data_IF_237156571393
#
_entry.id   IF_237156571393
#
_cell.length_a   1.000
_cell.length_b   1.000
_cell.length_c   1.000
_cell.angle_alpha   90.00
_cell.angle_beta   90.00
_cell.angle_gamma   90.00
#
_symmetry.space_group_name_H-M   'P 1'
#
loop_
_entity.id
_entity.type
_entity.pdbx_description
1 polymer ?
#
# COMPACT_ATOMS: atom_id res chain seq x y z
N UNK A 1 2.88 -27.50 -2.14
CA UNK A 1 1.89 -26.94 -1.51
C UNK A 1 1.75 -25.38 -0.97
N UNK A 2 0.55 -25.45 -1.70
CA UNK A 2 0.38 -23.82 -2.13
C UNK A 2 0.55 -23.09 -0.29
N UNK A 3 1.40 -22.04 -0.42
CA UNK A 3 1.01 -20.76 1.14
C UNK A 3 -0.33 -20.36 0.87
N UNK A 4 -0.83 -20.32 2.05
CA UNK A 4 -2.52 -19.46 1.92
C UNK A 4 -1.73 -18.38 3.24
N UNK A 5 -1.46 -17.36 2.33
CA UNK A 5 -1.26 -15.82 3.52
C UNK A 5 -2.72 -15.81 4.16
N UNK A 6 -2.70 -16.14 5.19
CA UNK A 6 -3.62 -15.86 6.17
C UNK A 6 -3.72 -14.30 6.68
N UNK A 7 -5.14 -13.64 5.90
CA UNK A 7 -5.42 -12.10 6.63
C UNK A 7 -4.73 -11.36 7.90
N UNK A 8 -4.05 -12.13 8.88
CA UNK A 8 -3.25 -11.55 9.87
C UNK A 8 -1.67 -11.20 9.09
N UNK A 9 -1.20 -11.61 8.19
CA UNK A 9 0.26 -11.45 7.45
C UNK A 9 0.41 -10.26 7.07
N UNK A 10 -0.99 -9.36 6.06
CA UNK A 10 -1.20 -8.36 5.59
C UNK A 10 -0.31 -7.25 6.00
N UNK A 11 0.60 -6.55 5.49
CA UNK A 11 1.71 -5.34 6.04
C UNK A 11 0.45 -4.42 5.90
N UNK A 12 0.82 -3.25 6.85
CA UNK A 12 -0.38 -2.21 7.12
C UNK A 12 -0.40 -1.15 5.40
N UNK A 13 1.15 -0.99 5.12
CA UNK A 13 1.29 -0.93 3.82
C UNK A 13 0.72 -0.88 2.40
N UNK A 14 0.46 -2.31 2.74
CA UNK A 14 -0.44 -3.05 1.70
C UNK A 14 -2.07 -3.06 1.69
N UNK A 15 -2.55 -2.66 2.48
CA UNK A 15 -4.25 -1.96 2.83
C UNK A 15 -3.94 -0.76 2.75
N UNK A 16 -3.01 0.05 2.51
CA UNK A 16 -3.14 1.64 2.52
C UNK A 16 -3.17 1.14 1.18
N UNK A 17 -1.87 1.16 0.46
CA UNK A 17 -1.96 1.09 -1.35
C UNK A 17 -3.10 0.82 -1.56
N UNK A 18 -4.33 -0.54 -1.53
CA UNK A 18 -5.03 -0.47 -1.98
C UNK A 18 -5.92 0.39 -1.67
N UNK A 19 -6.06 1.07 -0.80
CA UNK A 19 -7.42 1.82 -0.23
C UNK A 19 -7.62 2.83 -0.56
N UNK A 20 -6.10 3.25 -0.87
CA UNK A 20 -5.89 4.55 -1.08
C UNK A 20 -5.74 4.45 -2.87
N UNK A 21 -5.33 3.42 -3.54
CA UNK A 21 -4.94 3.74 -4.62
C UNK A 21 -5.81 4.84 -5.40
N UNK A 22 -4.91 5.23 -6.24
CA UNK A 22 -5.66 6.41 -7.38
C UNK A 22 -6.86 6.00 -8.17
N UNK A 23 -7.87 6.48 -8.54
CA UNK A 23 -9.28 6.06 -9.21
C UNK A 23 -9.93 7.47 -9.90
N UNK A 24 -9.78 7.62 -11.33
CA UNK A 24 -9.91 8.88 -12.11
C UNK A 24 -9.13 9.62 -11.71
N UNK A 25 -8.32 9.95 -11.45
CA UNK A 25 -6.91 11.05 -10.87
C UNK A 25 -7.22 11.58 -9.29
N UNK A 26 -7.79 10.92 -8.76
CA UNK A 26 -8.13 11.16 -7.03
C UNK A 26 -8.27 10.06 -6.23
N UNK A 27 -8.20 10.26 -4.68
CA UNK A 27 -8.32 9.10 -4.02
C UNK A 27 -9.64 9.11 -3.49
N UNK A 28 -9.95 7.44 -3.71
CA UNK A 28 -11.64 7.56 -3.07
C UNK A 28 -11.82 7.57 -1.82
N UNK A 29 -10.95 7.03 -1.01
CA UNK A 29 -10.75 7.25 0.65
C UNK A 29 -10.76 8.92 1.01
N UNK A 30 -10.01 9.84 0.11
CA UNK A 30 -9.67 11.16 0.81
C UNK A 30 -10.21 12.31 0.00
N UNK A 31 -10.68 12.10 -1.25
CA UNK A 31 -11.02 12.77 -2.17
C UNK A 31 -9.56 14.01 -3.07
N UNK A 32 -9.03 13.65 -2.92
CA UNK A 32 -7.55 14.29 -2.61
C UNK A 32 -7.25 14.21 -4.32
N UNK A 33 -6.78 15.41 -5.18
CA UNK A 33 -6.44 15.09 -6.24
C UNK A 33 -4.97 14.03 -6.51
N UNK A 34 -4.66 13.69 -7.10
CA UNK A 34 -3.17 13.11 -7.40
C UNK A 34 -2.78 11.95 -6.03
N UNK A 35 -1.73 11.45 -5.64
CA UNK A 35 -1.43 10.65 -4.51
C UNK A 35 -1.65 11.63 -3.60
N UNK A 36 -2.78 11.05 -2.38
CA UNK A 36 -2.57 11.57 -1.09
C UNK A 36 -1.79 11.32 -0.14
N UNK A 37 -1.51 11.66 0.78
CA UNK A 37 -0.51 11.63 2.25
C UNK A 37 -0.27 10.12 2.47
N UNK A 38 -1.39 9.67 2.95
CA UNK A 38 -1.53 7.52 3.54
C UNK A 38 -0.96 6.90 2.18
N UNK A 39 -1.42 7.18 0.91
CA UNK A 39 -1.16 6.52 0.17
C UNK A 39 1.08 6.52 -0.62
N UNK A 40 0.93 7.60 -0.02
CA UNK A 40 2.58 8.05 -0.15
C UNK A 40 3.85 7.49 0.79
N UNK A 41 3.04 7.94 1.83
CA UNK A 41 3.62 7.31 3.04
C UNK A 41 3.68 4.99 3.29
N UNK A 42 2.50 4.36 2.74
CA UNK A 42 2.38 3.32 2.62
C UNK A 42 3.19 2.91 1.42
N UNK A 43 3.58 3.60 0.26
CA UNK A 43 4.49 3.27 -0.96
C UNK A 43 5.82 3.53 -0.38
N UNK A 44 6.06 4.19 0.64
CA UNK A 44 7.45 4.27 0.48
C UNK A 44 7.85 3.08 1.63
N UNK A 45 7.04 2.78 2.68
CA UNK A 45 6.89 1.68 3.69
C UNK A 45 7.17 0.62 3.00
N UNK A 46 6.46 0.22 1.44
CA UNK A 46 6.64 -0.97 0.61
C UNK A 46 8.11 -0.97 0.45
N UNK A 47 8.76 0.26 -0.33
CA UNK A 47 10.05 0.02 -0.67
C UNK A 47 11.12 0.43 0.02
N UNK A 48 11.03 0.49 1.20
CA UNK A 48 11.64 -0.13 2.68
C UNK A 48 12.06 -1.14 2.97
N UNK A 49 10.62 -2.53 3.04
CA UNK A 49 10.47 -3.46 2.71
C UNK A 49 10.57 -4.41 1.73
N UNK A 50 10.86 -3.84 0.42
CA UNK A 50 11.72 -4.43 -0.53
C UNK A 50 12.85 -4.42 -0.11
N UNK A 51 14.01 -3.19 0.23
CA UNK A 51 15.35 -2.89 0.21
C UNK A 51 15.69 -4.24 1.21
N UNK A 52 15.14 -4.48 2.46
CA UNK A 52 15.27 -5.35 3.76
C UNK A 52 15.32 -6.51 3.14
N UNK A 53 14.01 -6.94 2.16
CA UNK A 53 14.62 -8.60 1.58
C UNK A 53 15.10 -8.69 0.61
N UNK A 54 16.21 -7.96 0.02
CA UNK A 54 16.69 -8.36 -1.39
C UNK A 54 18.17 -8.14 -0.80
N UNK A 55 18.27 -7.98 0.69
CA UNK A 55 20.15 -8.28 0.83
C UNK A 55 20.25 -9.18 1.40
#
# INVERSE_FOLDING_TARGET
>A
MSQGVSDLEMPWWQRDLDAHRQRDGRCPVCGTPKRCWPWANANSARIVARLVQGG
#
